data_IF_780293836934
#
_entry.id   IF_780293836934
#
_cell.length_a   1.000
_cell.length_b   1.000
_cell.length_c   1.000
_cell.angle_alpha   90.00
_cell.angle_beta   90.00
_cell.angle_gamma   90.00
#
_symmetry.space_group_name_H-M   'P 1'
#
loop_
_entity.id
_entity.type
_entity.pdbx_description
1 polymer ?
#
# COMPACT_ATOMS: atom_id res chain seq x y z
N UNK A 1 -3.54 -0.45 -46.10
CA UNK A 1 -2.16 -0.83 -45.62
C UNK A 1 -2.49 -1.66 -44.54
N UNK A 2 -2.71 -2.66 -44.02
CA UNK A 2 -2.89 -3.24 -42.52
C UNK A 2 -1.03 -3.12 -41.97
N UNK A 3 -1.55 -2.39 -40.87
CA UNK A 3 -0.40 -2.33 -39.86
C UNK A 3 0.35 -3.43 -39.36
N UNK A 4 1.36 -3.92 -39.41
CA UNK A 4 2.33 -5.36 -39.32
C UNK A 4 2.32 -5.17 -38.05
N UNK A 5 1.05 -5.79 -37.18
CA UNK A 5 1.34 -6.21 -35.76
C UNK A 5 2.52 -6.67 -35.15
N UNK A 6 3.56 -5.75 -34.56
CA UNK A 6 4.83 -6.12 -33.67
C UNK A 6 4.34 -7.66 -33.34
N UNK A 7 4.77 -8.68 -33.42
CA UNK A 7 4.55 -10.56 -32.76
C UNK A 7 5.75 -10.40 -31.40
N UNK A 8 6.60 -9.57 -31.59
CA UNK A 8 7.57 -9.48 -30.78
C UNK A 8 8.45 -7.91 -30.26
N UNK A 9 8.60 -7.77 -29.03
CA UNK A 9 9.49 -6.56 -28.58
C UNK A 9 10.28 -6.71 -27.69
N UNK A 10 11.19 -6.26 -27.84
CA UNK A 10 12.79 -6.31 -26.94
C UNK A 10 13.22 -5.43 -26.36
N UNK A 11 13.65 -5.06 -25.14
CA UNK A 11 14.87 -3.90 -25.23
C UNK A 11 16.05 -4.36 -23.84
N UNK A 12 16.99 -3.37 -23.85
CA UNK A 12 17.89 -3.90 -22.74
C UNK A 12 18.27 -2.69 -21.98
N UNK A 13 18.68 -3.20 -20.20
CA UNK A 13 18.88 -2.09 -19.68
C UNK A 13 20.29 -1.76 -19.70
N UNK A 14 21.25 -1.98 -20.88
CA UNK A 14 22.03 -1.19 -20.92
C UNK A 14 21.80 0.20 -21.58
N UNK A 15 20.75 0.18 -22.81
CA UNK A 15 19.94 1.61 -23.20
C UNK A 15 18.60 1.83 -22.09
N UNK A 16 18.61 1.98 -21.06
CA UNK A 16 17.22 2.21 -20.76
C UNK A 16 16.81 3.58 -21.23
N UNK A 17 14.74 3.67 -20.96
CA UNK A 17 14.06 4.00 -21.75
C UNK A 17 14.45 5.64 -20.35
N UNK A 18 14.28 5.06 -19.55
CA UNK A 18 15.05 6.03 -18.19
C UNK A 18 15.79 5.86 -17.28
N UNK A 19 16.51 6.98 -16.63
CA UNK A 19 17.02 6.44 -15.26
C UNK A 19 17.22 7.65 -14.35
N UNK A 20 16.15 6.80 -13.30
CA UNK A 20 15.66 7.48 -11.83
C UNK A 20 16.80 7.41 -10.55
N UNK A 21 16.97 8.56 -10.19
CA UNK A 21 17.73 8.38 -8.57
C UNK A 21 16.91 9.16 -7.79
N UNK A 22 15.54 8.51 -7.34
CA UNK A 22 14.64 9.26 -6.58
C UNK A 22 15.26 9.41 -5.16
N UNK A 23 16.54 8.74 -4.64
CA UNK A 23 16.53 8.76 -3.49
C UNK A 23 18.35 8.79 -3.37
N UNK A 24 18.79 8.86 -2.23
CA UNK A 24 20.06 8.85 -2.24
C UNK A 24 20.67 7.51 -2.26
N UNK A 25 21.68 6.67 -2.75
CA UNK A 25 22.41 5.37 -3.09
C UNK A 25 21.46 4.31 -3.58
N UNK A 26 20.92 5.39 -4.24
CA UNK A 26 19.96 4.88 -5.61
C UNK A 26 19.80 4.63 -6.51
N UNK A 27 19.68 3.85 -7.45
CA UNK A 27 19.68 4.25 -9.04
C UNK A 27 18.75 3.33 -9.93
N UNK A 28 17.90 3.57 -10.45
CA UNK A 28 16.57 3.03 -11.26
C UNK A 28 17.18 2.98 -12.65
N UNK A 29 16.82 1.78 -13.45
CA UNK A 29 16.83 2.11 -14.65
C UNK A 29 15.35 1.45 -15.39
N UNK A 30 14.62 1.91 -16.23
CA UNK A 30 13.25 1.78 -16.44
C UNK A 30 13.37 1.40 -17.77
N UNK A 31 12.73 0.14 -18.33
CA UNK A 31 12.30 -0.22 -19.77
C UNK A 31 10.87 -0.19 -19.87
N UNK A 32 10.29 0.28 -20.58
CA UNK A 32 9.08 -0.21 -21.29
C UNK A 32 9.32 -1.54 -22.67
N UNK A 33 8.74 -2.34 -22.04
CA UNK A 33 8.97 -3.60 -23.51
C UNK A 33 7.20 -3.85 -23.50
N UNK A 34 6.29 -3.90 -24.80
CA UNK A 34 5.57 -4.62 -25.06
C UNK A 34 4.03 -4.12 -24.36
N UNK A 35 4.28 -2.51 -23.88
CA UNK A 35 3.30 -1.75 -22.78
C UNK A 35 3.65 -2.20 -21.39
N UNK A 36 4.74 -3.35 -20.78
CA UNK A 36 4.88 -3.58 -19.60
C UNK A 36 6.50 -2.87 -19.07
N UNK A 37 6.08 -2.13 -18.09
CA UNK A 37 7.16 -1.46 -17.32
C UNK A 37 8.37 -2.57 -16.51
N UNK A 38 9.11 -2.82 -16.64
CA UNK A 38 10.45 -3.36 -15.95
C UNK A 38 11.61 -2.45 -14.98
N UNK A 39 12.00 -3.01 -14.13
CA UNK A 39 12.85 -1.85 -12.76
C UNK A 39 14.12 -2.85 -12.87
N UNK A 40 15.40 -2.44 -13.14
CA UNK A 40 16.43 -3.04 -12.49
C UNK A 40 16.98 -1.33 -11.65
N UNK A 41 16.94 -1.82 -10.45
CA UNK A 41 17.45 -1.03 -9.38
C UNK A 41 19.12 -1.14 -9.29
N UNK A 42 19.77 -0.56 -8.57
CA UNK A 42 20.69 -0.44 -8.71
C UNK A 42 21.04 0.28 -6.96
N UNK A 43 21.60 -0.33 -5.71
CA UNK A 43 21.36 -0.07 -4.02
C UNK A 43 22.65 -0.01 -3.86
N UNK A 44 23.21 1.43 -3.74
CA UNK A 44 24.50 1.47 -3.06
C UNK A 44 25.07 0.47 -2.02
N UNK A 45 26.10 0.34 -1.24
CA UNK A 45 26.63 -0.24 0.47
C UNK A 45 26.05 0.58 0.86
N UNK A 46 25.15 0.25 2.59
CA UNK A 46 24.74 0.83 3.26
C UNK A 46 22.92 1.35 2.85
N UNK A 47 22.72 1.42 1.87
CA UNK A 47 21.41 1.77 1.49
C UNK A 47 20.59 1.26 2.34
N UNK A 48 19.13 1.46 2.90
CA UNK A 48 18.41 0.92 3.69
C UNK A 48 16.81 1.42 3.56
N UNK A 49 15.89 1.25 3.22
CA UNK A 49 14.61 2.03 2.80
C UNK A 49 14.13 2.83 4.31
N UNK A 50 14.42 2.70 4.60
CA UNK A 50 14.26 3.19 6.04
C UNK A 50 14.46 4.71 6.35
N UNK A 51 16.06 4.37 5.84
CA UNK A 51 16.65 5.87 6.32
C UNK A 51 16.65 6.17 4.85
N UNK A 52 16.99 5.86 3.34
CA UNK A 52 16.66 6.56 1.97
C UNK A 52 15.26 6.45 1.56
N UNK A 53 14.95 5.76 1.38
CA UNK A 53 13.61 6.10 1.20
C UNK A 53 12.05 6.67 1.91
N UNK A 54 11.99 6.11 3.30
CA UNK A 54 11.13 6.92 3.97
C UNK A 54 10.69 8.26 3.85
N UNK A 55 11.65 9.34 3.76
CA UNK A 55 11.81 10.76 3.88
C UNK A 55 11.44 11.13 2.50
N UNK A 56 11.21 10.41 1.67
CA UNK A 56 10.79 10.80 0.32
C UNK A 56 9.13 10.48 0.25
N UNK A 57 9.09 9.16 0.86
CA UNK A 57 7.64 8.85 0.85
C UNK A 57 6.58 8.43 1.92
N UNK A 58 7.45 8.78 3.07
CA UNK A 58 6.61 8.64 4.15
C UNK A 58 6.37 7.04 4.66
N UNK A 59 5.53 6.93 6.07
CA UNK A 59 5.15 5.55 6.41
C UNK A 59 6.16 5.03 7.12
N UNK A 60 5.95 3.94 7.95
CA UNK A 60 7.06 3.48 8.99
C UNK A 60 8.04 2.60 8.54
N UNK A 61 7.17 1.67 7.36
CA UNK A 61 7.69 0.52 6.14
C UNK A 61 7.42 0.66 5.01
N UNK A 62 7.81 0.03 3.95
CA UNK A 62 7.55 0.18 2.22
C UNK A 62 6.01 -0.93 2.59
N UNK A 63 4.95 -0.44 1.82
CA UNK A 63 4.08 -0.92 1.91
C UNK A 63 3.31 -1.76 0.21
N UNK A 64 4.38 -1.41 -0.46
CA UNK A 64 4.24 -2.02 -1.63
C UNK A 64 4.68 -3.44 -1.58
N UNK A 65 3.74 -4.57 -2.47
CA UNK A 65 3.69 -5.93 -2.65
C UNK A 65 5.38 -5.95 -3.87
N UNK A 66 6.46 -6.97 -3.54
CA UNK A 66 7.40 -7.22 -4.70
C UNK A 66 7.45 -8.39 -5.06
N UNK A 67 8.27 -8.46 -6.58
CA UNK A 67 8.78 -9.33 -6.96
C UNK A 67 10.29 -9.30 -7.23
N UNK A 68 10.64 -9.64 -6.47
CA UNK A 68 12.63 -9.60 -7.21
C UNK A 68 13.37 -10.27 -7.44
N UNK A 69 14.26 -10.00 -8.31
CA UNK A 69 14.98 -10.95 -9.07
C UNK A 69 16.36 -10.22 -8.70
N UNK A 70 17.14 -11.19 -7.97
CA UNK A 70 18.84 -11.10 -7.58
C UNK A 70 19.90 -11.34 -8.37
N UNK A 71 20.26 -10.00 -8.71
CA UNK A 71 21.24 -10.28 -10.01
C UNK A 71 22.84 -10.19 -9.46
N UNK A 72 23.14 -9.08 -8.57
CA UNK A 72 24.43 -8.78 -7.75
C UNK A 72 24.38 -8.20 -6.47
N UNK A 73 25.32 -8.83 -5.89
CA UNK A 73 25.32 -8.33 -4.21
C UNK A 73 24.14 -9.09 -3.27
N UNK A 74 23.93 -8.45 -2.15
CA UNK A 74 23.04 -8.98 -1.33
C UNK A 74 21.68 -8.22 -0.39
N UNK A 75 20.91 -8.52 -0.20
CA UNK A 75 20.08 -7.81 0.40
C UNK A 75 18.74 -8.41 1.47
N UNK A 76 19.26 -7.73 2.50
CA UNK A 76 17.97 -8.28 3.50
C UNK A 76 16.80 -7.70 3.67
N UNK A 77 15.89 -8.45 4.08
CA UNK A 77 14.53 -7.77 4.57
C UNK A 77 14.14 -8.19 5.80
N UNK A 78 13.59 -7.20 6.25
CA UNK A 78 12.91 -7.83 7.62
C UNK A 78 11.43 -6.82 7.79
N UNK A 79 10.52 -8.03 7.84
CA UNK A 79 8.95 -8.24 7.52
C UNK A 79 8.68 -7.04 9.19
N UNK A 80 7.36 -6.22 9.28
CA UNK A 80 7.17 -5.50 10.25
C UNK A 80 6.55 -6.70 11.60
N UNK A 81 6.43 -8.19 11.42
CA UNK A 81 6.20 -9.39 12.27
C UNK A 81 7.17 -9.71 12.93
N UNK A 82 8.53 -9.08 12.11
CA UNK A 82 10.06 -9.81 12.72
C UNK A 82 10.37 -10.76 11.91
N UNK A 83 9.60 -11.27 11.04
CA UNK A 83 10.14 -12.39 9.78
C UNK A 83 11.74 -11.82 9.21
N UNK A 84 12.83 -12.18 9.00
CA UNK A 84 13.74 -11.62 8.72
C UNK A 84 14.42 -12.83 7.64
N UNK A 85 14.72 -12.35 6.29
CA UNK A 85 15.28 -12.76 5.48
C UNK A 85 16.41 -12.53 4.55
N UNK A 86 17.58 -13.29 3.67
CA UNK A 86 18.53 -12.25 2.80
C UNK A 86 18.59 -12.80 1.98
N UNK A 87 18.54 -12.44 0.70
CA UNK A 87 18.93 -12.76 -0.51
C UNK A 87 20.11 -12.21 -1.51
N UNK A 88 20.40 -13.02 -2.32
CA UNK A 88 21.89 -12.90 -3.21
C UNK A 88 21.44 -13.27 -4.68
N UNK A 89 22.31 -13.34 -5.47
CA UNK A 89 22.28 -13.55 -6.81
C UNK A 89 22.03 -15.15 -6.96
N UNK A 90 20.66 -14.92 -7.79
CA UNK A 90 20.07 -16.01 -8.36
C UNK A 90 18.73 -16.52 -7.84
N UNK A 91 18.53 -15.79 -6.59
CA UNK A 91 16.86 -15.87 -6.04
C UNK A 91 16.04 -15.10 -6.25
N UNK A 92 15.00 -15.26 -6.38
CA UNK A 92 13.55 -14.72 -6.13
C UNK A 92 13.22 -14.48 -4.94
N UNK A 93 13.15 -12.94 -4.83
CA UNK A 93 12.05 -12.99 -3.67
C UNK A 93 10.19 -12.06 -3.66
N UNK A 94 9.48 -12.51 -3.11
CA UNK A 94 8.22 -12.03 -3.04
C UNK A 94 7.96 -11.54 -1.75
N UNK A 95 7.57 -10.07 -1.33
CA UNK A 95 7.70 -9.38 -0.75
C UNK A 95 6.34 -8.92 -0.04
N UNK A 96 5.51 -9.33 0.94
CA UNK A 96 4.04 -8.30 1.12
C UNK A 96 4.58 -6.91 1.80
N UNK A 97 3.27 -6.48 1.46
CA UNK A 97 3.11 -4.77 1.96
C UNK A 97 3.72 -5.33 4.01
N UNK A 98 4.53 -4.07 4.30
CA UNK A 98 5.13 -4.43 5.65
C UNK A 98 6.62 -4.50 5.77
N UNK A 99 7.63 -3.98 5.27
CA UNK A 99 9.32 -4.41 5.39
C UNK A 99 9.93 -3.32 5.38
N UNK A 100 11.05 -3.53 5.84
CA UNK A 100 12.19 -2.39 5.60
C UNK A 100 13.27 -3.93 5.34
N UNK A 101 14.55 -3.05 4.13
CA UNK A 101 15.10 -3.34 3.50
C UNK A 101 16.32 -2.61 3.51
N UNK A 102 17.35 -2.96 3.29
CA UNK A 102 18.95 -2.96 3.52
C UNK A 102 20.16 -3.84 2.41
N UNK A 103 20.53 -3.16 2.25
CA UNK A 103 22.04 -3.94 1.05
C UNK A 103 22.92 -4.27 2.55
N UNK A 104 23.22 -5.27 1.84
CA UNK A 104 23.88 -6.36 3.02
C UNK A 104 26.00 -5.92 2.11
N UNK A 105 26.55 -6.00 3.04
CA UNK A 105 27.99 -5.65 2.16
C UNK A 105 28.66 -4.96 1.68
N UNK A 106 29.58 -4.80 0.65
CA UNK A 106 30.04 -3.82 0.35
C UNK A 106 30.21 -3.69 -1.30
N UNK A 107 29.33 -4.70 -1.76
CA UNK A 107 28.76 -4.92 -2.86
C UNK A 107 27.40 -4.21 -3.18
N UNK A 108 26.90 -3.76 -4.48
CA UNK A 108 26.16 -3.35 -4.63
C UNK A 108 25.15 -3.99 -5.05
N UNK A 109 23.98 -3.96 -4.46
CA UNK A 109 22.60 -4.75 -4.97
C UNK A 109 22.02 -4.36 -6.43
N UNK A 110 22.17 -5.59 -7.15
CA UNK A 110 21.47 -5.03 -8.37
C UNK A 110 20.45 -6.23 -8.40
N UNK A 111 18.88 -5.82 -9.24
CA UNK A 111 17.96 -6.86 -9.15
C UNK A 111 16.63 -5.97 -9.78
N UNK A 112 15.64 -7.03 -10.47
CA UNK A 112 14.41 -6.62 -10.86
C UNK A 112 13.59 -6.52 -10.39
N UNK A 113 13.06 -5.79 -10.57
CA UNK A 113 11.68 -5.25 -9.59
C UNK A 113 10.63 -5.13 -10.61
N UNK A 114 9.30 -6.39 -10.35
CA UNK A 114 8.28 -6.24 -11.08
C UNK A 114 6.89 -5.71 -10.49
N UNK A 115 7.22 -4.91 -9.61
CA UNK A 115 5.83 -4.54 -8.70
C UNK A 115 4.66 -3.70 -9.47
N UNK A 116 4.81 -2.91 -10.41
CA UNK A 116 3.85 -2.66 -11.67
C UNK A 116 3.04 -3.94 -12.66
N UNK A 117 3.85 -4.96 -12.70
CA UNK A 117 3.29 -5.92 -13.41
C UNK A 117 3.00 -7.01 -12.84
N UNK A 118 3.02 -7.20 -12.07
CA UNK A 118 3.20 -8.16 -11.07
C UNK A 118 2.11 -8.35 -10.21
N UNK A 119 0.93 -8.46 -9.43
CA UNK A 119 0.28 -8.41 -8.58
C UNK A 119 -0.23 -9.56 -7.35
N UNK A 120 -0.71 -9.22 -6.54
CA UNK A 120 -0.75 -10.68 -5.60
C UNK A 120 -1.26 -11.84 -5.87
N UNK A 121 -1.01 -13.23 -5.43
CA UNK A 121 -1.65 -14.02 -6.72
C UNK A 121 -2.75 -14.85 -5.71
N UNK A 122 -3.95 -14.80 -6.38
CA UNK A 122 -5.20 -14.98 -5.78
C UNK A 122 -4.83 -15.96 -4.96
N UNK A 123 -4.09 -17.47 -4.55
CA UNK A 123 -4.06 -18.53 -3.78
C UNK A 123 -3.17 -18.09 -3.19
N UNK A 124 -2.75 -17.06 -2.40
CA UNK A 124 -1.73 -16.23 -1.32
C UNK A 124 -2.83 -17.87 -0.44
N UNK A 125 -2.11 -18.28 0.49
CA UNK A 125 -2.89 -19.00 2.01
C UNK A 125 -3.25 -17.60 2.42
N UNK A 126 -4.94 -18.54 3.14
CA UNK A 126 -5.51 -17.46 3.82
C UNK A 126 -5.18 -16.71 4.83
N UNK A 127 -4.16 -17.47 5.47
CA UNK A 127 -3.83 -16.99 7.46
C UNK A 127 -2.75 -15.55 6.90
N UNK A 128 -1.78 -16.30 5.57
CA UNK A 128 -1.61 -15.04 5.29
C UNK A 128 -2.02 -13.46 4.60
N UNK A 129 -2.90 -13.82 3.79
CA UNK A 129 -3.79 -12.77 3.27
C UNK A 129 -4.83 -12.18 4.75
N UNK A 130 -5.14 -12.85 5.46
CA UNK A 130 -5.44 -12.69 7.10
C UNK A 130 -5.02 -11.53 7.69
N UNK A 131 -3.46 -11.41 7.68
CA UNK A 131 -2.92 -10.90 8.28
C UNK A 131 -2.57 -9.63 7.43
N UNK A 132 -2.32 -9.84 6.44
CA UNK A 132 -2.33 -8.78 4.86
C UNK A 132 -3.89 -7.63 5.21
N UNK A 133 -4.83 -8.38 5.48
CA UNK A 133 -6.09 -7.51 5.50
C UNK A 133 -6.25 -6.33 6.35
N UNK A 134 -5.38 -7.36 7.90
CA UNK A 134 -6.03 -6.88 9.15
C UNK A 134 -4.93 -5.79 8.90
N UNK A 135 -3.57 -5.38 8.65
CA UNK A 135 -2.26 -4.40 8.46
C UNK A 135 -2.93 -3.88 7.79
N UNK A 136 -3.65 -3.34 6.39
CA UNK A 136 -4.40 -2.67 5.92
C UNK A 136 -5.24 -1.88 6.31
N UNK A 137 -5.97 -2.39 6.94
CA UNK A 137 -7.00 -1.91 8.04
C UNK A 137 -6.54 -0.83 8.95
N UNK A 138 -5.35 -1.36 9.96
CA UNK A 138 -5.08 -0.37 11.09
C UNK A 138 -4.07 1.32 10.57
N UNK A 139 -3.51 0.78 9.26
CA UNK A 139 -3.10 1.18 8.51
C UNK A 139 -3.76 2.25 8.16
N UNK A 140 -5.02 2.46 7.58
CA UNK A 140 -5.88 2.97 7.07
C UNK A 140 -6.56 3.58 7.98
N UNK A 141 -6.97 2.88 9.21
CA UNK A 141 -8.04 3.45 10.68
C UNK A 141 -6.52 4.72 11.66
N UNK A 142 -5.96 4.31 11.19
CA UNK A 142 -4.72 4.83 12.11
C UNK A 142 -4.47 6.24 11.47
N UNK A 143 -5.00 6.41 10.04
CA UNK A 143 -4.60 7.81 8.79
C UNK A 143 -5.52 8.78 9.04
N UNK A 144 -6.76 7.84 9.35
CA UNK A 144 -7.91 8.79 9.58
C UNK A 144 -7.78 9.38 10.91
N UNK A 145 -7.46 8.70 11.53
CA UNK A 145 -7.20 9.19 13.14
C UNK A 145 -6.13 10.38 13.53
N UNK A 146 -5.26 10.06 12.68
CA UNK A 146 -4.25 11.05 12.28
C UNK A 146 -4.58 12.72 11.51
N UNK A 147 -6.00 12.16 10.85
CA UNK A 147 -6.47 13.47 9.82
C UNK A 147 -5.73 13.59 8.74
N UNK A 148 -5.03 12.55 8.08
CA UNK A 148 -3.93 12.47 7.11
C UNK A 148 -4.75 12.13 6.14
N UNK A 149 -5.43 13.18 5.26
CA UNK A 149 -5.72 12.55 3.54
C UNK A 149 -5.15 11.91 2.93
N UNK A 150 -4.23 12.65 2.77
CA UNK A 150 -3.05 11.98 1.39
C UNK A 150 -2.79 10.73 2.50
N UNK A 151 -2.25 10.28 3.70
CA UNK A 151 -2.33 8.65 3.72
C UNK A 151 -3.28 8.01 3.60
N UNK A 152 -4.56 8.91 3.76
CA UNK A 152 -5.59 7.94 3.69
C UNK A 152 -6.01 7.56 2.35
N UNK A 153 -5.66 8.04 1.38
CA UNK A 153 -5.55 7.69 0.19
C UNK A 153 -4.71 6.54 -0.44
N UNK A 154 -3.59 7.15 -0.05
CA UNK A 154 -2.40 5.93 0.17
C UNK A 154 -2.84 4.70 0.69
N UNK A 155 -3.47 4.25 1.45
CA UNK A 155 -3.74 3.24 1.52
C UNK A 155 -4.92 2.65 1.02
N UNK A 156 -6.09 3.47 0.54
CA UNK A 156 -6.88 2.57 -0.33
C UNK A 156 -5.89 2.39 -1.85
N UNK A 157 -7.20 1.72 -2.52
CA UNK A 157 -6.99 1.45 -4.16
C UNK A 157 -7.61 2.61 -4.70
N UNK A 158 -6.98 2.29 -6.25
CA UNK A 158 -7.39 3.85 -6.92
C UNK A 158 -9.07 4.10 -7.40
N UNK A 159 -9.61 2.85 -7.53
CA UNK A 159 -11.16 2.07 -7.71
C UNK A 159 -11.53 2.25 -6.04
N UNK A 160 -11.42 2.65 -5.22
CA UNK A 160 -11.96 2.45 -3.95
C UNK A 160 -13.19 2.43 -3.77
N UNK A 161 -13.92 2.34 -2.93
CA UNK A 161 -15.98 2.14 -2.65
C UNK A 161 -15.61 2.46 -1.19
N UNK A 162 -16.19 3.99 -1.40
CA UNK A 162 -16.59 4.45 0.02
C UNK A 162 -18.56 4.46 0.15
N UNK A 163 -18.99 3.54 1.38
CA UNK A 163 -20.47 3.61 1.43
C UNK A 163 -20.48 4.23 3.08
N UNK A 164 -21.31 5.56 2.68
CA UNK A 164 -21.38 6.58 3.82
C UNK A 164 -22.72 6.29 4.45
N UNK A 165 -22.94 6.37 6.06
CA UNK A 165 -23.93 6.18 6.88
C UNK A 165 -25.28 7.53 6.04
N UNK A 166 -24.93 8.16 5.69
CA UNK A 166 -25.88 9.26 5.45
C UNK A 166 -25.87 9.71 4.17
N UNK A 167 -27.23 10.06 3.32
CA UNK A 167 -28.41 10.21 3.89
C UNK A 167 -29.07 8.73 3.49
N UNK A 168 -29.77 8.64 4.87
CA UNK A 168 -31.17 6.94 5.12
C UNK A 168 -31.94 6.90 3.83
N UNK A 169 -32.66 5.58 3.21
CA UNK A 169 -32.05 4.98 3.96
C UNK A 169 -31.00 4.02 3.33
N UNK A 170 -30.03 4.26 2.58
CA UNK A 170 -29.52 3.56 2.16
C UNK A 170 -28.16 4.02 2.47
N UNK A 171 -27.43 5.36 2.97
CA UNK A 171 -26.37 6.09 2.73
C UNK A 171 -26.22 6.90 1.18
N UNK A 172 -24.82 7.35 1.30
CA UNK A 172 -24.19 7.89 0.00
C UNK A 172 -22.79 6.93 -0.52
N UNK A 173 -22.81 6.65 -1.42
CA UNK A 173 -22.11 5.61 -2.03
C UNK A 173 -20.88 6.69 -3.06
N UNK A 174 -19.59 6.27 -2.60
CA UNK A 174 -18.72 7.13 -3.40
C UNK A 174 -17.58 6.09 -4.02
N UNK A 175 -16.97 6.84 -5.38
CA UNK A 175 -16.39 5.38 -6.13
C UNK A 175 -15.39 5.99 -6.80
N UNK A 176 -14.21 5.97 -6.28
CA UNK A 176 -12.69 6.45 -6.75
C UNK A 176 -12.02 7.35 -5.98
N UNK A 177 -10.75 7.35 -5.84
CA UNK A 177 -9.86 8.20 -5.08
C UNK A 177 -10.62 9.70 -5.07
N UNK A 178 -10.49 10.23 -5.94
CA UNK A 178 -11.32 11.96 -6.09
C UNK A 178 -12.50 11.87 -5.10
N UNK A 179 -13.51 10.94 -5.64
CA UNK A 179 -14.57 10.97 -4.53
C UNK A 179 -15.06 10.82 -3.43
N UNK A 180 -13.72 9.97 -2.61
CA UNK A 180 -13.44 9.53 -1.84
C UNK A 180 -12.78 10.55 -0.64
N UNK A 181 -11.78 11.33 -1.25
CA UNK A 181 -11.05 12.16 -0.75
C UNK A 181 -11.86 13.14 -0.21
N UNK A 182 -12.16 13.60 -1.47
CA UNK A 182 -13.44 15.03 -1.19
C UNK A 182 -14.08 14.94 0.04
N UNK A 183 -14.77 13.29 0.29
CA UNK A 183 -15.26 12.82 1.78
C UNK A 183 -14.68 12.93 2.96
N UNK A 184 -13.62 12.59 3.08
CA UNK A 184 -12.67 12.88 3.89
C UNK A 184 -12.62 14.15 4.35
N UNK A 185 -11.99 14.83 3.02
CA UNK A 185 -11.50 16.52 3.83
C UNK A 185 -12.47 17.23 4.21
N UNK A 186 -13.87 16.94 3.30
CA UNK A 186 -15.09 17.89 4.57
C UNK A 186 -15.62 17.16 5.63
N UNK A 187 -15.10 15.69 6.07
CA UNK A 187 -15.24 15.52 7.77
C UNK A 187 -14.36 16.11 8.18
N UNK A 188 -13.00 15.99 7.94
CA UNK A 188 -12.38 16.33 8.83
C UNK A 188 -12.31 17.53 8.86
N UNK A 189 -12.58 18.42 8.20
CA UNK A 189 -12.94 20.00 7.91
C UNK A 189 -14.33 20.49 9.27
N UNK A 190 -15.05 19.38 8.92
CA UNK A 190 -16.83 19.64 9.85
C UNK A 190 -16.03 18.96 11.07
N UNK A 191 -15.24 18.21 11.35
CA UNK A 191 -15.30 17.52 12.54
C UNK A 191 -13.47 17.46 13.04
N UNK A 192 -12.76 18.47 13.41
CA UNK A 192 -11.42 18.41 13.55
C UNK A 192 -11.05 17.87 14.58
N UNK A 193 -11.82 17.09 15.90
CA UNK A 193 -11.63 16.93 17.09
C UNK A 193 -12.20 15.28 16.96
N UNK A 194 -12.73 14.83 15.74
CA UNK A 194 -13.05 13.18 15.55
C UNK A 194 -12.28 12.34 15.73
N UNK A 195 -12.04 11.34 16.36
CA UNK A 195 -11.64 9.91 16.41
C UNK A 195 -12.39 8.35 16.64
N UNK A 196 -11.99 7.84 16.07
CA UNK A 196 -12.58 6.79 16.17
C UNK A 196 -11.99 5.35 17.17
N UNK A 197 -11.86 4.76 18.28
CA UNK A 197 -11.80 4.05 18.39
C UNK A 197 -11.88 2.47 18.40
N UNK A 198 -11.27 1.96 18.09
CA UNK A 198 -11.15 0.04 17.60
C UNK A 198 -11.94 -0.50 18.84
N UNK A 199 -13.06 -1.03 19.05
CA UNK A 199 -13.60 -1.84 19.92
C UNK A 199 -13.16 -3.20 19.63
N UNK A 200 -13.12 -3.38 18.77
CA UNK A 200 -12.89 -5.10 17.52
C UNK A 200 -12.36 -5.02 16.35
N UNK A 201 -11.64 -5.97 15.94
CA UNK A 201 -11.34 -6.01 14.27
C UNK A 201 -10.76 -7.17 14.18
N UNK A 202 -11.61 -7.83 13.51
CA UNK A 202 -11.04 -9.26 12.88
C UNK A 202 -11.46 -9.49 11.42
N UNK A 203 -10.52 -10.48 10.41
CA UNK A 203 -10.55 -10.88 9.20
C UNK A 203 -10.46 -12.13 9.13
N UNK A 204 -10.87 -12.64 7.71
CA UNK A 204 -11.05 -13.74 6.82
C UNK A 204 -10.59 -13.32 5.39
N UNK A 205 -9.01 -13.90 5.16
CA UNK A 205 -8.89 -13.76 3.84
C UNK A 205 -8.91 -12.43 3.39
N UNK A 206 -9.67 -11.98 2.42
CA UNK A 206 -9.76 -10.31 1.92
C UNK A 206 -10.46 -9.05 2.71
N UNK A 207 -11.43 -10.32 3.55
CA UNK A 207 -12.32 -9.16 4.24
C UNK A 207 -11.96 -9.03 5.77
N UNK A 208 -12.43 -7.80 6.23
CA UNK A 208 -12.33 -7.18 7.52
C UNK A 208 -13.69 -6.71 8.46
N UNK A 209 -13.58 -6.65 9.55
CA UNK A 209 -14.98 -6.28 10.40
C UNK A 209 -14.24 -5.37 11.18
N UNK A 210 -14.61 -4.15 11.52
CA UNK A 210 -14.32 -3.30 12.77
C UNK A 210 -15.62 -2.83 13.16
N UNK A 211 -15.29 -3.46 14.55
CA UNK A 211 -16.29 -2.32 15.30
C UNK A 211 -15.82 -1.13 16.01
N UNK A 212 -16.32 -0.03 16.25
CA UNK A 212 -15.65 1.35 16.60
C UNK A 212 -16.86 1.99 17.50
N UNK A 213 -15.91 2.87 18.10
CA UNK A 213 -16.75 3.69 18.84
C UNK A 213 -16.35 5.36 17.97
N UNK A 214 -17.37 6.22 17.37
CA UNK A 214 -16.64 7.49 17.49
C UNK A 214 -17.00 8.41 17.92
N UNK A 215 -16.07 9.34 18.55
CA UNK A 215 -16.20 10.71 19.41
C UNK A 215 -16.21 12.12 19.20
N UNK A 216 -16.80 12.70 19.22
CA UNK A 216 -15.89 14.09 18.95
C UNK A 216 -16.93 15.54 19.85
N UNK A 217 -16.95 16.46 20.10
CA UNK A 217 -17.45 17.47 21.11
C UNK A 217 -18.71 17.75 19.38
N UNK A 218 -20.00 17.98 20.31
CA UNK A 218 -21.42 18.32 19.73
C UNK A 218 -22.07 19.58 20.81
N UNK A 219 -22.00 20.59 20.29
CA UNK A 219 -22.95 21.80 20.78
C UNK A 219 -21.95 21.94 22.58
N UNK A 220 -20.43 21.70 22.24
CA UNK A 220 -19.83 21.71 23.06
C UNK A 220 -19.85 20.72 24.93
N UNK A 221 -20.60 19.68 24.01
CA UNK A 221 -20.54 18.33 24.83
C UNK A 221 -19.78 17.23 24.25
N UNK A 222 -19.06 16.09 25.24
CA UNK A 222 -18.48 15.30 24.44
C UNK A 222 -19.74 14.30 23.98
N UNK A 223 -19.85 13.47 23.06
CA UNK A 223 -20.38 13.08 22.27
C UNK A 223 -19.86 11.66 21.24
N UNK A 224 -20.80 10.64 21.08
CA UNK A 224 -20.27 9.65 20.82
C UNK A 224 -21.56 8.93 19.59
N UNK A 225 -20.95 7.84 18.89
CA UNK A 225 -21.63 6.86 18.05
C UNK A 225 -20.63 6.06 17.81
N UNK A 226 -21.73 4.44 18.12
CA UNK A 226 -20.97 3.47 17.79
C UNK A 226 -21.66 2.49 16.49
N UNK A 227 -20.45 2.39 15.70
CA UNK A 227 -20.86 1.83 14.48
C UNK A 227 -19.78 0.32 14.34
N UNK A 228 -20.08 -0.05 12.88
CA UNK A 228 -19.18 -0.69 12.23
C UNK A 228 -19.16 -0.86 10.77
N UNK A 229 -17.61 -0.89 10.85
CA UNK A 229 -17.26 -0.77 9.09
C UNK A 229 -17.02 -2.34 8.62
N UNK A 230 -17.23 -2.84 7.10
CA UNK A 230 -17.13 -4.14 6.62
C UNK A 230 -16.15 -3.42 5.63
N UNK A 231 -15.05 -4.33 5.20
CA UNK A 231 -14.14 -3.94 4.68
C UNK A 231 -13.47 -5.02 3.65
N UNK A 232 -13.27 -4.67 2.64
CA UNK A 232 -12.20 -5.44 1.59
C UNK A 232 -10.59 -5.44 1.30
N UNK A 233 -10.50 -5.92 1.38
CA UNK A 233 -9.06 -5.52 0.95
C UNK A 233 -8.33 -6.10 -0.42
N UNK A 234 -7.20 -5.50 -1.42
CA UNK A 234 -7.49 -5.62 -2.45
C UNK A 234 -5.35 -5.56 -2.38
N UNK A 235 -4.20 -6.41 -2.71
CA UNK A 235 -3.27 -6.07 -3.07
C UNK A 235 -2.65 -5.42 -1.75
N UNK A 236 -3.11 -5.54 -0.41
CA UNK A 236 -2.60 -4.80 1.04
C UNK A 236 -3.54 -3.05 1.04
N UNK A 237 -3.86 -3.07 -0.08
CA UNK A 237 -4.82 -1.50 0.51
C UNK A 237 -6.32 -1.82 0.08
N UNK A 238 -7.35 -1.10 1.40
CA UNK A 238 -8.42 -0.88 1.03
C UNK A 238 -9.11 -0.81 -0.19
N UNK A 239 -9.97 -1.63 -0.23
CA UNK A 239 -10.84 -1.21 -1.98
C UNK A 239 -12.02 -0.80 -1.38
N UNK A 240 -12.47 -1.73 -0.66
CA UNK A 240 -14.10 -1.79 -0.17
C UNK A 240 -14.14 -0.91 1.33
N UNK A 241 -15.21 0.14 1.51
CA UNK A 241 -15.36 0.18 3.17
C UNK A 241 -16.93 0.62 3.45
N UNK A 242 -17.80 0.03 3.96
CA UNK A 242 -18.79 0.10 4.54
C UNK A 242 -19.20 0.18 5.48
N UNK A 243 -20.06 1.47 5.72
CA UNK A 243 -20.16 2.04 7.03
C UNK A 243 -21.64 1.80 7.70
N UNK A 244 -22.00 1.62 8.72
CA UNK A 244 -23.17 1.10 9.61
C UNK A 244 -23.21 1.74 10.79
N UNK A 245 -24.04 2.48 11.47
CA UNK A 245 -24.23 2.96 12.58
C UNK A 245 -25.52 2.05 13.57
N UNK A 246 -25.03 2.40 14.67
CA UNK A 246 -26.14 2.32 15.78
C UNK A 246 -27.12 4.10 15.44
N UNK A 247 -27.94 3.75 14.61
CA UNK A 247 -28.84 4.97 14.66
C UNK A 247 -30.18 4.58 15.14
#
# INVERSE_FOLDING_TARGET
MEEKVEKITGKSFDTPDETRRPFEKGKIDVITVGGLPFYRETLAPGWQWSRHVKPVVGGNSCQRFHVKIFLAGRQRVRMDDGTEMEFGPGDVAVMHPGHDAWVVGDEANVLIELADIVKMPPDVPEETLTKITLEAVRRFNDAINRHDVDAVMAAMTEDCVFENTYPPPDGARYEGQGAVRSVWERFFAANPDAHFEVEEMFAVADRCVVRWIYRKTKEGRPWYLRGVDVFRVRDGKVAEKFSYVKG
#
